data_IF_254232071110
#
_entry.id   IF_254232071110
#
_cell.length_a   1.000
_cell.length_b   1.000
_cell.length_c   1.000
_cell.angle_alpha   90.00
_cell.angle_beta   90.00
_cell.angle_gamma   90.00
#
_symmetry.space_group_name_H-M   'P 1'
#
loop_
_entity.id
_entity.type
_entity.pdbx_description
1 polymer ?
#
# COMPACT_ATOMS: atom_id res chain seq x y z
N UNK A 1 -36.69 42.98 -22.14
CA UNK A 1 -36.51 42.36 -22.25
C UNK A 1 -35.67 42.15 -21.74
N UNK A 2 -34.86 41.42 -21.48
CA UNK A 2 -34.28 41.19 -21.52
C UNK A 2 -34.08 40.55 -21.13
N UNK A 3 -33.50 39.70 -21.34
CA UNK A 3 -32.84 39.22 -20.73
C UNK A 3 -32.20 38.24 -20.29
N UNK A 4 -31.96 37.99 -20.11
CA UNK A 4 -31.24 37.75 -20.01
C UNK A 4 -30.87 36.19 -19.91
N UNK A 5 -30.10 36.32 -19.39
CA UNK A 5 -29.86 35.71 -19.20
C UNK A 5 -29.05 34.62 -19.15
N UNK A 6 -28.62 34.44 -18.54
CA UNK A 6 -27.69 33.39 -18.43
C UNK A 6 -27.46 32.87 -18.43
N UNK A 7 -27.02 32.29 -18.10
CA UNK A 7 -26.16 31.84 -18.34
C UNK A 7 -26.06 31.11 -17.54
N UNK A 8 -25.05 30.55 -17.43
CA UNK A 8 -24.66 30.05 -17.33
C UNK A 8 -24.46 29.08 -16.83
N UNK A 9 -23.40 28.90 -17.00
CA UNK A 9 -22.69 28.39 -16.18
C UNK A 9 -22.45 27.36 -16.25
N UNK A 10 -21.61 27.09 -16.27
CA UNK A 10 -21.87 26.50 -16.08
C UNK A 10 -20.64 25.57 -15.63
N UNK A 11 -20.33 24.75 -15.15
CA UNK A 11 -19.39 24.75 -14.89
C UNK A 11 -18.83 23.67 -14.71
N UNK A 12 -18.77 23.14 -14.52
CA UNK A 12 -17.28 22.34 -14.43
C UNK A 12 -16.57 21.60 -13.44
N UNK A 13 -16.84 21.24 -13.28
CA UNK A 13 -16.42 20.83 -13.12
C UNK A 13 -15.47 19.31 -13.06
N UNK A 14 -15.05 19.21 -12.95
CA UNK A 14 -13.76 18.90 -13.33
C UNK A 14 -13.30 17.43 -12.71
N UNK A 15 -13.28 17.63 -12.03
CA UNK A 15 -12.59 16.68 -11.64
C UNK A 15 -11.58 15.89 -11.53
N UNK A 16 -11.36 15.69 -11.47
CA UNK A 16 -10.46 14.77 -11.52
C UNK A 16 -9.96 14.41 -10.80
N UNK A 17 -9.27 13.88 -10.74
CA UNK A 17 -9.44 12.71 -10.79
C UNK A 17 -7.97 12.33 -10.26
N UNK A 18 -7.53 12.61 -10.08
CA UNK A 18 -6.34 11.66 -10.06
C UNK A 18 -6.08 10.73 -9.51
N UNK A 19 -5.86 10.22 -9.56
CA UNK A 19 -5.20 9.17 -9.45
C UNK A 19 -4.57 8.96 -9.65
N UNK A 20 -4.20 8.86 -8.71
CA UNK A 20 -3.34 8.49 -8.04
C UNK A 20 -2.57 7.36 -8.59
N UNK A 21 -2.24 6.44 -8.99
CA UNK A 21 -1.83 5.70 -9.38
C UNK A 21 -0.45 5.76 -9.25
N UNK A 22 -0.22 6.20 -9.22
CA UNK A 22 1.25 6.27 -9.58
C UNK A 22 2.50 5.99 -8.39
N UNK A 23 2.01 6.01 -8.13
CA UNK A 23 3.24 6.26 -7.14
C UNK A 23 3.97 5.28 -7.14
N UNK A 24 4.19 5.48 -7.32
CA UNK A 24 5.29 4.65 -7.09
C UNK A 24 5.33 3.30 -6.17
N UNK A 25 4.75 3.22 -6.49
CA UNK A 25 5.06 1.59 -5.56
C UNK A 25 5.45 1.39 -4.25
N UNK A 26 6.15 2.27 -3.98
CA UNK A 26 6.91 2.30 -3.20
C UNK A 26 6.17 2.12 -1.57
N UNK A 27 5.16 2.41 -1.26
CA UNK A 27 4.07 2.50 -0.55
C UNK A 27 3.06 1.64 -0.21
N UNK A 28 3.58 0.45 0.88
CA UNK A 28 1.90 -0.62 0.77
C UNK A 28 1.13 -0.54 1.69
N UNK A 29 1.10 0.36 2.50
CA UNK A 29 0.44 0.84 3.58
C UNK A 29 0.39 2.41 4.04
N UNK A 30 -0.53 2.91 5.37
CA UNK A 30 -0.42 3.55 6.03
C UNK A 30 1.03 4.19 6.66
N UNK A 31 1.09 5.21 6.18
CA UNK A 31 2.42 5.73 7.08
C UNK A 31 2.02 5.23 8.59
N UNK A 32 2.94 6.06 9.21
CA UNK A 32 3.16 5.16 10.97
C UNK A 32 4.65 4.94 11.17
N UNK A 33 4.84 4.46 12.57
CA UNK A 33 5.75 4.12 13.06
C UNK A 33 5.51 2.36 13.01
N UNK A 34 6.39 2.18 12.54
CA UNK A 34 6.91 0.52 12.82
C UNK A 34 6.92 0.15 14.14
N UNK A 35 5.87 -0.63 14.51
CA UNK A 35 5.76 -1.48 15.67
C UNK A 35 6.03 -2.38 15.85
N UNK A 36 5.69 -3.29 14.67
CA UNK A 36 5.80 -4.77 14.77
C UNK A 36 6.22 -5.18 13.47
N UNK A 37 7.13 -6.14 13.22
CA UNK A 37 7.32 -6.98 12.05
C UNK A 37 7.52 -8.55 11.72
N UNK A 38 6.52 -8.99 10.63
CA UNK A 38 6.50 -10.72 11.15
C UNK A 38 6.57 -10.68 9.90
N UNK A 39 7.13 -12.07 9.45
CA UNK A 39 7.45 -12.81 8.64
C UNK A 39 6.05 -14.35 8.57
N UNK A 40 5.95 -14.33 7.31
CA UNK A 40 4.54 -15.80 7.09
C UNK A 40 5.32 -16.26 5.80
N UNK A 41 5.37 -17.73 5.90
CA UNK A 41 5.88 -18.90 4.82
C UNK A 41 4.40 -19.04 4.67
N UNK A 42 4.22 -19.04 3.09
CA UNK A 42 3.52 -20.07 2.29
C UNK A 42 3.48 -20.67 1.35
N UNK A 43 2.98 -22.24 1.69
CA UNK A 43 3.59 -22.89 0.47
C UNK A 43 2.55 -23.59 -0.67
N UNK A 44 2.37 -24.01 -1.85
CA UNK A 44 1.34 -24.36 -2.64
C UNK A 44 1.71 -25.87 -3.03
N UNK A 45 1.08 -26.36 -3.29
CA UNK A 45 1.30 -27.61 -4.26
C UNK A 45 0.27 -27.58 -5.25
N UNK A 46 1.30 -27.64 -6.56
CA UNK A 46 0.45 -27.52 -7.83
C UNK A 46 0.81 -28.78 -8.74
N UNK A 47 -0.15 -29.06 -9.78
CA UNK A 47 0.61 -30.39 -10.40
C UNK A 47 -0.48 -31.86 -9.71
N UNK A 48 -0.15 -32.68 -10.54
CA UNK A 48 -0.74 -33.85 -10.17
C UNK A 48 0.05 -35.09 -10.29
N UNK A 49 0.26 -36.44 -9.72
CA UNK A 49 0.55 -37.31 -9.52
C UNK A 49 2.27 -37.22 -9.42
N UNK A 50 2.67 -37.70 -10.19
CA UNK A 50 4.47 -37.05 -10.18
C UNK A 50 4.79 -35.73 -10.69
N UNK A 51 4.17 -35.09 -11.23
CA UNK A 51 4.34 -33.95 -11.46
C UNK A 51 3.86 -32.88 -10.75
N UNK A 52 3.87 -33.36 -9.20
CA UNK A 52 3.54 -32.15 -8.32
C UNK A 52 4.21 -31.49 -7.55
N UNK A 53 4.60 -30.29 -8.10
CA UNK A 53 5.25 -29.06 -7.23
C UNK A 53 5.07 -28.56 -5.99
N UNK A 54 5.84 -28.46 -5.35
CA UNK A 54 5.65 -27.77 -3.90
C UNK A 54 6.37 -26.25 -3.95
N UNK A 55 5.19 -24.91 -3.99
CA UNK A 55 6.58 -23.92 -4.26
C UNK A 55 6.04 -23.21 -3.01
N UNK A 56 7.22 -22.57 -2.40
CA UNK A 56 7.07 -21.76 -0.86
C UNK A 56 7.18 -20.70 -1.18
N UNK A 57 6.86 -19.16 -0.66
CA UNK A 57 7.44 -18.28 -0.29
C UNK A 57 7.22 -17.42 0.83
N UNK A 58 8.24 -16.41 0.80
CA UNK A 58 7.75 -15.70 1.98
C UNK A 58 7.55 -14.13 2.25
N UNK A 59 6.31 -14.39 2.86
CA UNK A 59 5.65 -12.95 3.07
C UNK A 59 6.25 -11.91 4.40
N UNK A 60 6.32 -10.74 3.88
CA UNK A 60 7.12 -9.57 4.85
C UNK A 60 5.91 -9.05 5.16
N UNK A 61 5.50 -9.29 7.05
CA UNK A 61 4.75 -7.83 7.22
C UNK A 61 5.24 -6.85 7.86
N UNK A 62 4.42 -5.87 8.00
CA UNK A 62 4.85 -5.01 8.72
C UNK A 62 3.34 -3.95 9.15
N UNK A 63 3.88 -3.98 10.51
CA UNK A 63 2.57 -3.52 11.04
C UNK A 63 3.18 -1.67 11.93
N UNK A 64 2.72 -0.60 11.49
CA UNK A 64 2.64 0.54 11.24
C UNK A 64 1.50 1.56 12.30
N UNK A 65 1.97 2.01 13.20
CA UNK A 65 0.71 3.11 14.79
C UNK A 65 0.93 4.27 13.50
N UNK A 66 -0.41 4.64 13.69
CA UNK A 66 -0.73 5.89 12.76
C UNK A 66 -0.69 6.98 13.96
N UNK A 67 -1.05 8.07 13.71
CA UNK A 67 -0.55 9.95 14.54
C UNK A 67 -2.34 9.06 16.14
N UNK A 68 -3.03 8.29 15.11
CA UNK A 68 -4.14 8.16 16.18
C UNK A 68 -4.07 7.15 17.15
N UNK A 69 -3.61 6.16 16.94
CA UNK A 69 -3.08 5.02 17.98
C UNK A 69 -3.10 3.98 17.10
N UNK A 70 -3.94 4.06 15.71
CA UNK A 70 -4.55 2.63 15.09
C UNK A 70 -2.97 2.09 14.39
N UNK A 71 -3.55 1.00 14.83
CA UNK A 71 -2.50 -0.52 14.08
C UNK A 71 -2.77 -0.52 12.57
N UNK A 72 -1.80 -0.90 11.69
CA UNK A 72 -2.20 -1.16 10.46
C UNK A 72 -0.94 -2.62 9.76
N UNK A 73 -1.64 -3.53 9.28
CA UNK A 73 -0.77 -4.24 9.19
C UNK A 73 -0.38 -4.56 7.26
N UNK A 74 0.47 -4.46 6.75
CA UNK A 74 0.55 -4.56 5.32
C UNK A 74 1.88 -5.71 5.33
N UNK A 75 1.65 -6.22 3.68
CA UNK A 75 2.35 -7.09 3.30
C UNK A 75 3.68 -6.20 2.65
N UNK A 76 4.63 -6.05 2.40
CA UNK A 76 5.64 -5.37 1.80
C UNK A 76 6.93 -6.63 1.05
N UNK A 77 7.83 -5.63 0.33
CA UNK A 77 8.60 -6.04 -0.12
C UNK A 77 9.88 -6.71 0.83
N UNK A 78 10.60 -7.47 0.52
CA UNK A 78 11.73 -7.81 1.63
C UNK A 78 12.80 -6.66 1.82
N UNK A 79 12.81 -6.13 0.68
CA UNK A 79 14.10 -4.96 0.79
C UNK A 79 13.11 -3.91 1.84
N UNK A 80 11.98 -3.81 1.78
CA UNK A 80 11.53 -2.74 2.61
C UNK A 80 11.61 -3.41 4.12
N UNK A 81 10.97 -4.10 4.03
CA UNK A 81 11.17 -4.77 5.79
C UNK A 81 12.28 -4.96 5.98
N UNK A 82 13.41 -5.16 5.46
CA UNK A 82 14.75 -4.84 5.93
C UNK A 82 15.28 -3.43 6.18
N UNK A 83 14.52 -2.86 5.75
CA UNK A 83 15.33 -1.47 5.69
C UNK A 83 14.29 -0.68 6.88
N UNK A 84 13.37 -1.48 6.79
CA UNK A 84 12.07 -0.56 7.99
C UNK A 84 12.25 -1.19 9.51
N UNK A 85 12.99 -1.05 10.44
CA UNK A 85 13.32 -1.35 11.75
C UNK A 85 11.95 -1.02 12.30
N UNK A 86 11.77 -1.64 13.72
CA UNK A 86 10.87 -1.28 14.74
C UNK A 86 11.49 -0.02 15.06
N UNK A 87 10.53 0.83 14.91
CA UNK A 87 10.54 2.62 15.82
C UNK A 87 10.83 3.37 14.70
N UNK A 88 11.11 2.98 13.25
CA UNK A 88 11.34 3.51 12.40
C UNK A 88 9.87 4.71 11.43
N UNK A 89 10.35 5.62 11.17
CA UNK A 89 9.08 5.83 10.05
C UNK A 89 8.44 5.42 8.96
N UNK A 90 7.89 5.05 8.52
CA UNK A 90 6.92 4.66 7.42
C UNK A 90 6.37 5.50 6.86
N UNK A 91 6.62 5.83 5.36
CA UNK A 91 7.26 5.25 4.33
C UNK A 91 9.08 5.74 4.37
N UNK A 92 8.86 6.73 5.22
CA UNK A 92 10.49 7.10 4.80
C UNK A 92 11.51 5.79 5.27
N UNK A 93 11.38 4.92 6.10
CA UNK A 93 12.07 3.83 6.16
C UNK A 93 12.95 3.39 5.07
N UNK A 94 12.17 3.13 3.61
CA UNK A 94 12.08 2.55 2.53
C UNK A 94 13.40 3.01 1.42
N UNK A 95 13.41 4.28 2.09
CA UNK A 95 14.62 4.90 1.12
C UNK A 95 16.22 4.66 2.28
N UNK A 96 16.17 4.17 3.14
CA UNK A 96 17.96 3.75 4.07
C UNK A 96 18.71 3.29 2.88
#
# INVERSE_FOLDING_TARGET
MRRLLAALAAALTALALVTACGNTGHEQGPAGRVVAKDTDRECHSSGTGRKRHRTCHTEYELTTRDKQGGDHEFDVPSGVYDNCRRGSAYPKCIDR
#
